data_IF_886324413133
#
_entry.id   IF_886324413133
#
_cell.length_a   1.000
_cell.length_b   1.000
_cell.length_c   1.000
_cell.angle_alpha   90.00
_cell.angle_beta   90.00
_cell.angle_gamma   90.00
#
_symmetry.space_group_name_H-M   'P 1'
#
loop_
_entity.id
_entity.type
_entity.pdbx_description
1 polymer ?
#
# COMPACT_ATOMS: atom_id res chain seq x y z
N UNK A 1 17.29 14.20 4.38
CA UNK A 1 17.18 12.74 4.07
C UNK A 1 16.47 12.76 5.08
N UNK A 2 14.95 12.48 5.00
CA UNK A 2 14.16 12.52 5.26
C UNK A 2 13.09 11.75 4.62
N UNK A 3 13.60 11.77 3.12
CA UNK A 3 12.20 10.75 2.22
C UNK A 3 12.56 8.90 2.32
N UNK A 4 13.50 8.51 2.17
CA UNK A 4 13.61 7.30 1.99
C UNK A 4 12.56 6.38 2.87
N UNK A 5 13.05 7.13 4.73
CA UNK A 5 11.99 6.52 5.48
C UNK A 5 10.56 6.84 5.39
N UNK A 6 10.10 7.68 4.51
CA UNK A 6 8.84 8.14 3.78
C UNK A 6 8.48 6.74 3.14
N UNK A 7 9.00 5.83 2.30
CA UNK A 7 8.91 5.35 1.56
C UNK A 7 8.57 3.65 1.96
N UNK A 8 9.64 3.97 3.33
CA UNK A 8 9.40 2.67 3.70
C UNK A 8 8.32 2.55 5.00
N UNK A 9 8.14 3.67 5.33
CA UNK A 9 6.78 4.11 6.56
C UNK A 9 5.04 3.70 5.56
N UNK A 10 5.71 3.91 3.96
CA UNK A 10 4.69 4.05 2.99
C UNK A 10 4.19 2.18 2.78
N UNK A 11 5.16 1.74 3.00
CA UNK A 11 4.87 -0.20 2.87
C UNK A 11 3.70 -0.79 3.75
N UNK A 12 2.43 -0.87 3.03
CA UNK A 12 1.46 -0.89 3.71
C UNK A 12 1.47 -2.54 4.27
N UNK A 13 2.28 -3.35 3.77
CA UNK A 13 2.47 -4.65 4.35
C UNK A 13 3.04 -4.85 5.39
N UNK A 14 4.29 -4.18 5.23
CA UNK A 14 5.21 -3.57 6.76
C UNK A 14 4.64 -2.99 7.95
N UNK A 15 3.70 -2.26 7.71
CA UNK A 15 3.02 -1.57 8.72
C UNK A 15 1.17 -1.25 8.16
N UNK A 16 0.91 -2.37 8.62
CA UNK A 16 -0.58 -2.80 8.50
C UNK A 16 -1.73 -2.08 9.46
N UNK A 17 -0.90 -1.17 10.53
CA UNK A 17 -1.56 -0.46 11.40
C UNK A 17 -2.11 0.62 10.58
N UNK A 18 -1.30 1.20 9.54
CA UNK A 18 -1.95 2.30 8.79
C UNK A 18 -2.72 2.11 7.68
N UNK A 19 -3.72 0.82 7.35
CA UNK A 19 -4.70 0.75 6.85
C UNK A 19 -5.88 0.76 7.91
N UNK A 20 -5.49 0.62 9.15
CA UNK A 20 -6.76 0.88 9.95
C UNK A 20 -7.43 2.03 10.24
N UNK A 21 -8.46 1.55 10.35
CA UNK A 21 -9.87 2.95 10.69
C UNK A 21 -9.85 3.05 12.20
N UNK A 22 -10.82 3.67 12.05
CA UNK A 22 -11.64 3.93 13.87
C UNK A 22 -11.73 2.81 14.33
N UNK A 23 -11.78 2.97 15.80
CA UNK A 23 -13.26 2.03 16.96
C UNK A 23 -14.18 1.97 16.66
N UNK A 24 -15.10 0.97 16.25
CA UNK A 24 -16.37 0.49 16.03
C UNK A 24 -16.88 -0.63 16.75
N UNK A 25 -17.98 -0.32 17.38
CA UNK A 25 -18.72 -1.59 17.88
C UNK A 25 -20.01 -1.77 16.99
N UNK A 26 -19.80 -2.62 16.09
CA UNK A 26 -21.14 -2.84 15.01
C UNK A 26 -22.43 -2.87 15.78
N UNK A 27 -22.17 -4.09 16.69
CA UNK A 27 -23.49 -4.01 17.52
C UNK A 27 -24.34 -2.99 18.06
N UNK A 28 -23.68 -2.30 18.52
CA UNK A 28 -24.44 -1.18 19.23
C UNK A 28 -24.74 -0.33 18.07
N UNK A 29 -23.50 0.02 17.67
CA UNK A 29 -23.82 1.31 16.64
C UNK A 29 -24.00 1.62 15.09
N UNK A 30 -23.88 0.15 14.66
CA UNK A 30 -24.53 0.06 13.25
C UNK A 30 -24.75 -1.04 12.77
N UNK A 31 -26.04 -1.80 13.91
CA UNK A 31 -26.44 -2.54 13.44
C UNK A 31 -27.17 -3.07 12.06
N UNK A 32 -27.85 -1.87 11.62
CA UNK A 32 -28.00 -1.98 10.39
C UNK A 32 -26.84 -3.05 9.13
N UNK A 33 -25.89 -2.99 9.24
CA UNK A 33 -24.54 -3.30 8.37
C UNK A 33 -24.39 -5.13 9.08
N UNK A 34 -24.63 -5.06 9.87
CA UNK A 34 -24.51 -6.26 10.44
C UNK A 34 -25.85 -7.69 9.60
N UNK A 35 -25.89 -7.43 8.10
CA UNK A 35 -26.41 -8.46 7.45
C UNK A 35 -26.04 -9.34 6.37
N UNK A 36 -26.73 -10.14 5.62
CA UNK A 36 -26.54 -11.21 4.86
C UNK A 36 -25.18 -10.97 3.97
N UNK A 37 -25.74 -10.07 3.30
CA UNK A 37 -24.52 -9.45 2.11
C UNK A 37 -23.76 -8.52 2.42
N UNK A 38 -23.31 -8.59 3.85
CA UNK A 38 -21.93 -8.17 4.06
C UNK A 38 -21.03 -9.43 4.66
N UNK A 39 -21.76 -10.39 5.13
CA UNK A 39 -20.79 -11.44 5.71
C UNK A 39 -19.21 -11.70 4.71
N UNK A 40 -18.59 -12.42 5.34
CA UNK A 40 -17.03 -11.92 5.12
C UNK A 40 -16.40 -10.18 4.32
N UNK A 41 -17.30 -9.59 4.08
CA UNK A 41 -17.15 -7.83 3.65
C UNK A 41 -16.39 -7.18 4.64
N UNK A 42 -17.20 -7.49 6.07
CA UNK A 42 -16.60 -6.49 7.45
C UNK A 42 -15.58 -7.09 8.48
N UNK A 43 -14.90 -6.78 7.83
CA UNK A 43 -13.79 -7.17 9.55
C UNK A 43 -13.18 -5.68 10.28
N UNK A 44 -12.82 -6.68 11.20
CA UNK A 44 -12.46 -4.79 12.72
C UNK A 44 -11.06 -5.75 13.22
N UNK A 45 -10.47 -5.22 13.99
CA UNK A 45 -9.20 -5.50 14.22
C UNK A 45 -9.11 -5.21 16.03
N UNK A 46 -8.95 -6.17 17.12
CA UNK A 46 -8.90 -6.06 18.14
C UNK A 46 -7.70 -5.69 18.90
N UNK A 47 -7.91 -5.08 19.90
CA UNK A 47 -6.79 -4.12 20.74
C UNK A 47 -5.62 -5.23 21.11
N UNK A 48 -6.01 -6.73 20.90
CA UNK A 48 -4.83 -7.47 20.66
C UNK A 48 -4.41 -8.16 19.22
N UNK A 49 -4.48 -6.85 18.52
CA UNK A 49 -4.00 -7.60 17.29
C UNK A 49 -5.10 -7.83 16.25
N UNK A 50 -5.48 -9.15 17.04
CA UNK A 50 -6.24 -10.13 15.94
C UNK A 50 -7.85 -9.58 15.03
N UNK A 51 -7.83 -10.16 14.12
CA UNK A 51 -8.87 -9.98 12.89
C UNK A 51 -9.70 -10.57 12.96
N UNK A 52 -11.23 -10.04 13.21
CA UNK A 52 -12.37 -10.63 13.41
C UNK A 52 -13.17 -10.16 12.08
N UNK A 53 -13.57 -11.38 11.33
CA UNK A 53 -14.60 -11.09 9.84
C UNK A 53 -15.90 -11.61 10.14
N UNK A 54 -17.09 -10.70 9.73
CA UNK A 54 -18.39 -10.89 10.40
C UNK A 54 -18.76 -12.34 9.27
N UNK A 55 -18.98 -13.46 9.97
CA UNK A 55 -19.63 -14.16 9.28
C UNK A 55 -21.34 -14.41 9.56
N UNK A 56 -22.05 -13.38 9.89
CA UNK A 56 -23.21 -13.48 10.24
C UNK A 56 -24.09 -13.85 11.80
N UNK A 57 -23.11 -14.52 12.46
CA UNK A 57 -23.88 -14.92 13.87
C UNK A 57 -22.75 -14.90 14.73
N UNK A 58 -21.70 -14.27 14.64
CA UNK A 58 -20.50 -13.56 15.29
C UNK A 58 -20.59 -11.95 15.44
N UNK A 59 -21.61 -11.34 15.65
CA UNK A 59 -22.48 -9.83 15.71
C UNK A 59 -20.94 -9.38 17.09
N UNK A 60 -21.67 -10.23 18.22
CA UNK A 60 -21.00 -9.50 19.70
C UNK A 60 -19.37 -9.36 19.94
N UNK A 61 -18.56 -10.12 18.23
CA UNK A 61 -17.17 -10.41 18.40
C UNK A 61 -16.97 -8.78 17.49
N UNK A 62 -17.88 -8.22 16.80
CA UNK A 62 -17.76 -7.45 15.58
C UNK A 62 -17.15 -5.90 16.44
N UNK A 63 -16.72 -5.66 17.36
CA UNK A 63 -15.95 -4.74 18.00
C UNK A 63 -14.75 -4.44 18.21
N UNK A 64 -14.41 -3.61 17.18
CA UNK A 64 -12.48 -3.13 17.25
C UNK A 64 -12.68 -1.89 16.31
N UNK A 65 -11.09 -1.99 15.66
CA UNK A 65 -10.62 -1.18 15.08
C UNK A 65 -11.17 -1.48 13.13
N UNK A 66 -11.91 -0.79 12.45
CA UNK A 66 -12.50 -1.25 11.67
C UNK A 66 -11.15 -1.11 10.28
N UNK A 67 -11.36 -2.61 9.38
CA UNK A 67 -10.61 -3.18 8.47
C UNK A 67 -11.39 -3.97 7.45
N UNK A 68 -11.82 -3.27 6.71
CA UNK A 68 -12.51 -4.01 5.74
C UNK A 68 -11.77 -5.16 4.78
N UNK A 69 -12.16 -6.35 4.52
CA UNK A 69 -11.57 -7.30 3.56
C UNK A 69 -11.24 -6.82 2.65
N UNK A 70 -11.66 -5.71 1.77
CA UNK A 70 -11.62 -5.70 0.08
C UNK A 70 -10.21 -4.73 0.19
N UNK A 71 -9.90 -3.42 1.59
CA UNK A 71 -8.67 -3.04 1.86
C UNK A 71 -7.26 -3.72 1.86
N UNK A 72 -7.13 -4.00 0.86
CA UNK A 72 -5.88 -4.31 0.74
C UNK A 72 -4.75 -3.30 0.52
N UNK A 73 -3.43 -4.29 0.69
CA UNK A 73 -2.06 -3.09 0.58
C UNK A 73 -1.81 -2.70 -0.35
N UNK A 74 -0.99 -0.93 -0.66
CA UNK A 74 -0.72 -0.70 -1.59
C UNK A 74 0.21 -1.01 -2.10
N UNK A 75 0.03 -0.54 -3.66
CA UNK A 75 0.49 -1.07 -4.79
C UNK A 75 2.21 -0.93 -4.42
N UNK A 76 3.15 -2.05 -4.90
CA UNK A 76 4.43 -1.80 -4.85
C UNK A 76 5.00 -0.61 -5.52
N UNK A 77 5.76 0.50 -5.25
CA UNK A 77 6.97 1.19 -5.61
C UNK A 77 7.81 1.40 -5.76
N UNK A 78 8.77 0.19 -4.63
CA UNK A 78 9.75 0.13 -4.44
C UNK A 78 10.24 -1.24 -5.66
N UNK A 79 11.70 -1.24 -5.67
CA UNK A 79 12.06 -2.24 -7.16
C UNK A 79 10.85 -2.61 -7.88
N UNK A 80 10.21 -1.74 -9.01
CA UNK A 80 9.74 -2.13 -8.96
C UNK A 80 10.27 -1.35 -10.76
N UNK A 81 10.30 -2.16 -12.16
CA UNK A 81 10.72 -1.06 -12.91
C UNK A 81 9.97 -0.40 -13.56
N UNK A 82 10.88 1.22 -13.82
CA UNK A 82 10.21 2.23 -14.60
C UNK A 82 8.98 3.31 -13.26
N UNK A 83 9.24 2.38 -12.04
CA UNK A 83 8.40 3.02 -10.70
C UNK A 83 9.53 3.10 -9.58
N UNK A 84 10.04 4.65 -9.95
CA UNK A 84 11.57 5.26 -9.30
C UNK A 84 10.86 6.20 -8.63
N UNK A 85 10.38 6.35 -7.03
CA UNK A 85 9.66 7.21 -6.49
C UNK A 85 11.12 8.35 -6.30
N UNK A 86 11.14 9.65 -6.68
CA UNK A 86 12.22 11.01 -6.73
C UNK A 86 13.15 11.29 -7.34
N UNK A 87 13.34 9.87 -8.54
CA UNK A 87 13.95 9.70 -9.64
C UNK A 87 13.56 10.12 -10.42
N UNK A 88 14.07 10.08 -12.08
CA UNK A 88 14.13 10.81 -13.41
C UNK A 88 14.93 10.57 -14.12
N UNK A 89 14.62 9.83 -15.26
CA UNK A 89 15.15 9.48 -16.53
C UNK A 89 15.71 10.22 -17.02
N UNK A 90 16.85 9.64 -17.91
CA UNK A 90 17.95 10.68 -18.50
C UNK A 90 16.92 10.64 -20.07
N UNK A 91 17.48 12.06 -20.82
CA UNK A 91 16.77 11.65 -21.88
C UNK A 91 18.16 11.03 -22.88
N UNK A 92 17.50 10.53 -23.64
CA UNK A 92 18.54 9.73 -24.83
C UNK A 92 19.33 10.70 -25.56
N UNK A 93 18.88 11.89 -26.27
CA UNK A 93 20.11 13.05 -26.41
C UNK A 93 21.29 13.25 -25.32
N UNK A 94 21.02 13.63 -24.15
CA UNK A 94 21.77 13.61 -23.40
C UNK A 94 22.92 12.64 -22.96
N UNK A 95 22.62 11.55 -23.00
CA UNK A 95 23.45 10.22 -22.86
C UNK A 95 24.20 9.89 -24.48
N UNK A 96 23.80 10.29 -25.23
CA UNK A 96 24.35 10.06 -26.56
C UNK A 96 25.58 11.49 -26.95
N UNK A 97 25.31 12.88 -26.36
CA UNK A 97 25.85 13.79 -26.13
C UNK A 97 27.36 13.46 -25.33
N UNK A 98 27.05 12.55 -24.50
CA UNK A 98 28.27 12.19 -23.25
C UNK A 98 28.77 11.45 -24.00
N UNK A 99 28.49 10.46 -24.73
CA UNK A 99 28.89 9.13 -25.73
C UNK A 99 29.97 9.87 -27.03
N UNK A 100 29.28 10.79 -27.31
CA UNK A 100 30.31 11.52 -28.59
C UNK A 100 31.09 12.47 -28.00
N UNK A 101 31.46 12.77 -26.42
CA UNK A 101 32.71 13.87 -25.95
C UNK A 101 33.51 12.79 -25.31
N UNK A 102 33.37 10.85 -25.31
CA UNK A 102 34.42 10.17 -24.92
C UNK A 102 33.77 9.64 -23.39
N UNK A 103 32.78 10.37 -23.49
CA UNK A 103 32.15 9.61 -21.77
C UNK A 103 31.17 8.89 -21.77
N UNK A 104 30.99 8.02 -20.66
CA UNK A 104 29.67 6.84 -20.38
C UNK A 104 29.20 7.52 -19.85
N UNK A 105 27.44 8.08 -20.24
CA UNK A 105 26.62 8.16 -18.91
C UNK A 105 25.64 6.75 -19.28
N UNK A 106 25.26 6.59 -17.93
CA UNK A 106 24.44 5.33 -18.00
C UNK A 106 23.12 6.31 -17.18
N UNK A 107 21.79 5.49 -17.54
CA UNK A 107 20.47 5.46 -17.28
C UNK A 107 20.30 5.74 -15.62
N UNK A 108 19.69 6.69 -15.21
CA UNK A 108 19.48 6.39 -13.41
C UNK A 108 18.50 5.03 -13.36
N UNK A 109 18.95 4.56 -12.05
CA UNK A 109 18.66 3.45 -11.80
C UNK A 109 17.02 3.15 -11.51
N UNK A 110 16.62 2.15 -12.27
CA UNK A 110 15.01 1.35 -12.63
C UNK A 110 14.79 2.35 -13.76
N UNK A 111 15.31 2.97 -14.57
CA UNK A 111 15.00 3.41 -15.62
C UNK A 111 14.94 2.95 -16.83
N UNK A 112 14.74 2.28 -18.18
CA UNK A 112 15.31 1.50 -19.20
C UNK A 112 16.20 2.42 -19.92
N UNK A 113 17.28 1.90 -20.25
CA UNK A 113 18.51 2.67 -21.01
C UNK A 113 18.48 1.94 -22.17
N UNK A 114 17.24 2.23 -22.94
CA UNK A 114 17.12 2.01 -24.29
C UNK A 114 15.39 1.55 -25.35
N UNK A 115 14.88 1.76 -26.03
CA UNK A 115 14.04 0.99 -26.68
C UNK A 115 14.54 -0.10 -27.05
N UNK A 116 13.85 -1.38 -26.42
CA UNK A 116 14.37 -2.50 -27.14
C UNK A 116 13.89 -2.36 -28.92
#
# INVERSE_FOLDING_TARGET
LRRWKKLEYMDTDKNEDLLIGTWVNFNNEVKSELKDENKGKLRVMGKDGNFTVYDGTNAAKMNGFFYPTQNQGRLPFLNVPNVNPYLSPIGTNQISDYKNKGYTLTQTEGWPTGIN
#
